data_IF_419231643032
#
_entry.id   IF_419231643032
#
_cell.length_a   1.000
_cell.length_b   1.000
_cell.length_c   1.000
_cell.angle_alpha   90.00
_cell.angle_beta   90.00
_cell.angle_gamma   90.00
#
_symmetry.space_group_name_H-M   'P 1'
#
loop_
_entity.id
_entity.type
_entity.pdbx_description
1 polymer ?
#
# COMPACT_ATOMS: atom_id res chain seq x y z
N UNK A 1 -38.44 -31.03 -7.19
CA UNK A 1 -37.09 -31.09 -7.30
C UNK A 1 -37.01 -29.84 -7.47
N UNK A 2 -35.51 -29.34 -6.39
CA UNK A 2 -35.29 -28.01 -6.62
C UNK A 2 -34.23 -27.76 -8.38
N UNK A 3 -34.56 -27.00 -8.96
CA UNK A 3 -33.94 -26.88 -10.25
C UNK A 3 -32.49 -26.02 -9.81
N UNK A 4 -31.59 -26.65 -10.78
CA UNK A 4 -30.00 -25.87 -10.38
C UNK A 4 -29.68 -25.17 -12.07
N UNK A 5 -28.59 -24.23 -11.92
CA UNK A 5 -28.22 -23.99 -13.21
C UNK A 5 -26.39 -23.79 -12.65
N UNK A 6 -25.84 -23.26 -13.68
CA UNK A 6 -24.37 -22.75 -13.19
C UNK A 6 -24.33 -21.52 -13.03
N UNK A 7 -23.84 -21.23 -12.38
CA UNK A 7 -23.83 -19.74 -11.66
C UNK A 7 -23.01 -18.95 -13.11
N UNK A 8 -23.92 -17.96 -13.84
CA UNK A 8 -23.82 -17.11 -14.89
C UNK A 8 -22.43 -15.81 -14.50
N UNK A 9 -21.87 -15.93 -13.09
CA UNK A 9 -20.95 -15.11 -13.42
C UNK A 9 -19.64 -15.92 -13.28
N UNK A 10 -19.25 -16.64 -12.66
CA UNK A 10 -18.34 -17.47 -12.59
C UNK A 10 -18.01 -19.02 -13.44
N UNK A 11 -19.44 -19.67 -14.14
CA UNK A 11 -19.59 -20.50 -14.83
C UNK A 11 -18.89 -22.11 -14.30
N UNK A 12 -18.70 -21.96 -12.66
CA UNK A 12 -18.06 -23.25 -12.44
C UNK A 12 -18.93 -23.73 -11.17
N UNK A 13 -19.64 -23.17 -10.18
CA UNK A 13 -20.15 -23.71 -9.23
C UNK A 13 -22.27 -23.78 -9.95
N UNK A 14 -22.48 -24.91 -9.28
CA UNK A 14 -24.10 -25.04 -9.40
C UNK A 14 -25.09 -24.76 -8.28
N UNK A 15 -25.56 -23.93 -8.59
CA UNK A 15 -26.40 -22.85 -7.29
C UNK A 15 -28.01 -23.11 -7.77
N UNK A 16 -28.83 -22.59 -6.79
CA UNK A 16 -30.52 -22.87 -7.40
C UNK A 16 -31.12 -22.01 -8.42
N UNK A 17 -31.30 -22.39 -9.32
CA UNK A 17 -32.12 -21.26 -10.32
C UNK A 17 -32.85 -20.06 -10.08
N UNK A 18 -33.29 -19.96 -8.74
CA UNK A 18 -33.47 -18.75 -8.19
C UNK A 18 -32.43 -17.70 -7.55
N UNK A 19 -31.27 -18.43 -7.51
CA UNK A 19 -30.19 -17.39 -7.00
C UNK A 19 -29.15 -16.95 -8.39
N UNK A 20 -29.04 -15.84 -8.58
CA UNK A 20 -28.60 -14.70 -9.44
C UNK A 20 -27.07 -14.94 -9.55
N UNK A 21 -26.29 -15.65 -8.57
CA UNK A 21 -24.63 -15.75 -8.60
C UNK A 21 -24.70 -17.11 -6.87
N UNK A 22 -23.33 -17.47 -7.33
CA UNK A 22 -23.06 -18.26 -5.82
C UNK A 22 -22.30 -17.50 -4.86
N UNK A 23 -22.27 -18.31 -3.84
CA UNK A 23 -21.70 -17.80 -2.59
C UNK A 23 -20.10 -17.06 -3.01
N UNK A 24 -19.13 -18.24 -3.30
CA UNK A 24 -18.18 -17.45 -3.85
C UNK A 24 -18.22 -16.47 -4.44
N UNK A 25 -18.95 -15.65 -5.41
CA UNK A 25 -19.25 -14.38 -6.40
C UNK A 25 -19.48 -13.55 -5.26
N UNK A 26 -20.65 -13.63 -4.95
CA UNK A 26 -21.24 -12.61 -3.66
C UNK A 26 -19.93 -12.09 -2.47
N UNK A 27 -19.32 -13.28 -2.09
CA UNK A 27 -17.95 -12.61 -1.50
C UNK A 27 -16.86 -11.76 -1.96
N UNK A 28 -16.82 -12.04 -3.35
CA UNK A 28 -15.47 -11.23 -4.25
C UNK A 28 -16.49 -9.97 -4.28
N UNK A 29 -17.85 -10.17 -4.92
CA UNK A 29 -18.42 -8.53 -4.65
C UNK A 29 -18.65 -7.92 -3.90
N UNK A 30 -18.84 -8.51 -2.82
CA UNK A 30 -18.69 -7.69 -1.08
C UNK A 30 -17.13 -6.90 -1.24
N UNK A 31 -16.70 -8.13 -0.83
CA UNK A 31 -14.24 -7.59 -0.79
C UNK A 31 -14.49 -5.92 -2.16
N UNK A 32 -14.84 -6.24 -3.05
CA UNK A 32 -14.42 -5.38 -4.20
C UNK A 32 -15.41 -4.41 -3.80
N UNK A 33 -16.73 -4.64 -3.31
CA UNK A 33 -17.52 -3.52 -2.72
C UNK A 33 -16.84 -2.08 -1.11
N UNK A 34 -16.14 -2.85 0.22
CA UNK A 34 -15.18 -2.94 0.45
C UNK A 34 -13.94 -1.51 0.21
N UNK A 35 -13.81 -2.41 -0.98
CA UNK A 35 -12.68 -2.26 -1.66
C UNK A 35 -12.71 -0.91 -1.96
N UNK A 36 -13.81 -0.87 -2.90
CA UNK A 36 -14.29 0.68 -3.42
C UNK A 36 -14.78 1.98 -2.46
N UNK A 37 -15.50 1.26 -1.50
CA UNK A 37 -15.69 2.29 0.04
C UNK A 37 -14.68 2.82 0.39
N UNK A 38 -13.84 2.08 1.19
CA UNK A 38 -12.44 2.76 0.78
C UNK A 38 -11.85 3.52 0.62
N UNK A 39 -10.87 3.26 -0.75
CA UNK A 39 -11.14 3.61 -2.07
C UNK A 39 -11.81 5.19 -1.96
N UNK A 40 -13.33 5.27 -1.61
CA UNK A 40 -13.96 6.70 -1.31
C UNK A 40 -13.79 7.36 -0.45
N UNK A 41 -13.28 6.68 0.79
CA UNK A 41 -13.06 7.79 2.05
C UNK A 41 -11.54 8.56 1.98
N UNK A 42 -10.61 7.99 0.74
CA UNK A 42 -9.70 8.12 1.15
C UNK A 42 -9.30 9.51 -0.44
N UNK A 43 -9.84 9.97 -0.54
CA UNK A 43 -10.42 10.79 -1.75
C UNK A 43 -9.43 12.24 -0.69
N UNK A 44 -9.19 12.24 -0.11
CA UNK A 44 -7.86 13.45 0.26
C UNK A 44 -6.86 13.20 0.23
N UNK A 45 -6.47 11.65 0.75
CA UNK A 45 -4.96 11.40 0.09
C UNK A 45 -4.65 10.99 -1.16
N UNK A 46 -5.41 10.61 -2.09
CA UNK A 46 -5.34 10.61 -3.81
C UNK A 46 -5.02 12.10 -3.94
N UNK A 47 -6.29 12.94 -3.82
CA UNK A 47 -5.67 14.30 -4.56
C UNK A 47 -4.59 14.98 -3.57
N UNK A 48 -4.19 14.21 -2.71
CA UNK A 48 -2.51 14.80 -2.12
C UNK A 48 -1.48 14.23 -2.81
N UNK A 49 -1.57 12.64 -2.89
CA UNK A 49 -0.53 11.95 -4.17
C UNK A 49 -0.31 12.91 -5.75
N UNK A 50 -1.91 13.17 -5.84
CA UNK A 50 -1.73 13.90 -7.41
C UNK A 50 -1.71 15.74 -7.37
N UNK A 51 -1.20 15.90 -6.07
CA UNK A 51 -0.74 17.77 -5.72
C UNK A 51 0.39 17.57 -6.41
N UNK A 52 0.76 19.25 -6.54
CA UNK A 52 1.99 19.51 -7.19
C UNK A 52 2.90 19.27 -6.38
N UNK A 53 2.92 19.89 -4.88
CA UNK A 53 3.93 19.89 -3.82
C UNK A 53 3.91 18.39 -3.82
N UNK A 54 3.23 17.69 -3.07
CA UNK A 54 3.69 16.13 -3.32
C UNK A 54 4.56 15.71 -4.42
N UNK A 55 4.53 16.06 -5.62
CA UNK A 55 5.35 15.01 -6.86
C UNK A 55 6.63 15.91 -7.02
N UNK A 56 6.47 17.66 -6.55
CA UNK A 56 7.95 17.64 -6.42
C UNK A 56 8.89 17.30 -5.38
N UNK A 57 7.79 17.34 -3.86
CA UNK A 57 8.83 16.84 -2.68
C UNK A 57 9.46 15.49 -2.89
N UNK A 58 8.08 14.51 -3.70
CA UNK A 58 9.07 13.07 -3.55
C UNK A 58 10.23 12.92 -5.56
N UNK A 59 10.04 13.60 -6.03
CA UNK A 59 11.02 13.95 -7.02
C UNK A 59 12.52 14.06 -5.94
N UNK A 60 12.03 15.48 -5.77
CA UNK A 60 13.44 16.22 -4.70
C UNK A 60 14.48 14.85 -3.79
N UNK A 61 13.24 14.35 -2.97
CA UNK A 61 14.25 13.43 -2.44
C UNK A 61 14.73 11.77 -2.75
N UNK A 62 14.20 11.28 -3.76
CA UNK A 62 14.72 10.10 -4.43
C UNK A 62 15.94 10.93 -5.01
N UNK A 63 15.94 12.12 -5.99
CA UNK A 63 17.51 12.46 -5.95
C UNK A 63 18.24 13.26 -5.20
N UNK A 64 17.75 13.69 -3.93
CA UNK A 64 19.06 14.21 -3.37
C UNK A 64 19.65 12.99 -1.96
N UNK A 65 18.55 11.83 -2.19
CA UNK A 65 19.00 10.48 -1.75
C UNK A 65 19.66 9.64 -2.25
N UNK A 66 20.15 10.19 -2.90
CA UNK A 66 20.69 8.95 -4.27
C UNK A 66 20.25 8.49 -4.87
N UNK A 67 18.81 8.35 -5.08
CA UNK A 67 18.00 7.76 -6.58
C UNK A 67 18.11 5.91 -5.95
N UNK A 68 17.77 5.28 -4.73
CA UNK A 68 18.05 4.29 -4.72
C UNK A 68 17.31 3.74 -3.26
N UNK A 69 16.93 2.27 -3.41
CA UNK A 69 16.18 1.72 -2.24
C UNK A 69 16.73 2.06 -0.92
N UNK A 70 16.13 2.64 0.09
CA UNK A 70 17.30 2.70 1.34
C UNK A 70 17.06 1.50 2.43
N UNK A 71 15.52 1.23 2.36
CA UNK A 71 15.48 -0.39 2.72
C UNK A 71 16.02 -1.72 2.16
N UNK A 72 15.99 -1.60 1.29
CA UNK A 72 16.97 -3.03 0.49
C UNK A 72 18.49 -2.70 0.83
N UNK A 73 18.61 -1.14 0.44
CA UNK A 73 20.30 -1.34 0.85
C UNK A 73 20.91 -1.07 2.37
N UNK A 74 19.96 -1.18 3.05
CA UNK A 74 19.93 -1.15 4.57
C UNK A 74 19.92 -2.20 5.60
N UNK A 75 19.11 -3.34 4.82
CA UNK A 75 18.70 -4.49 5.37
C UNK A 75 18.89 -5.72 4.68
N UNK A 76 19.37 -5.65 3.18
CA UNK A 76 19.28 -6.68 2.77
C UNK A 76 20.86 -6.54 1.90
N UNK A 77 21.13 -4.95 1.78
CA UNK A 77 22.84 -4.88 1.10
C UNK A 77 22.21 -5.01 -0.07
N UNK A 78 21.32 -4.77 -0.50
CA UNK A 78 21.05 -4.70 -2.22
C UNK A 78 20.65 -3.47 -2.74
N UNK A 79 21.79 -2.60 -3.82
CA UNK A 79 21.30 -1.83 -4.71
C UNK A 79 20.35 -1.85 -5.92
N UNK A 80 18.91 -1.21 -5.29
CA UNK A 80 18.05 -1.01 -6.61
C UNK A 80 17.86 0.27 -6.65
N UNK A 81 17.81 0.39 -7.79
CA UNK A 81 17.62 1.50 -7.97
C UNK A 81 16.41 2.30 -9.45
N UNK A 82 15.71 1.44 -9.71
CA UNK A 82 14.01 1.44 -10.82
C UNK A 82 13.24 1.45 -9.46
N UNK A 83 11.95 1.46 -10.25
CA UNK A 83 10.90 1.80 -10.04
C UNK A 83 10.85 2.08 -8.35
N UNK A 84 11.26 3.41 -8.18
CA UNK A 84 11.31 4.21 -6.91
C UNK A 84 10.01 4.52 -6.57
N UNK A 85 9.34 5.06 -5.02
CA UNK A 85 8.86 5.73 -5.08
C UNK A 85 9.06 6.07 -3.35
N UNK A 86 8.27 6.98 -3.32
CA UNK A 86 8.67 7.65 -1.72
C UNK A 86 7.53 7.54 -1.09
N UNK A 87 7.68 6.41 -0.02
CA UNK A 87 7.03 5.87 1.16
C UNK A 87 6.69 7.04 2.52
N UNK A 88 5.58 6.74 2.92
CA UNK A 88 5.10 7.67 4.62
C UNK A 88 5.72 6.68 5.42
N UNK A 89 6.72 6.77 6.22
CA UNK A 89 6.60 5.51 7.05
C UNK A 89 5.68 5.86 8.55
N UNK A 90 5.15 6.97 8.82
CA UNK A 90 3.41 6.74 9.38
C UNK A 90 2.89 7.59 8.59
N UNK A 91 1.48 6.30 8.04
CA UNK A 91 0.52 7.00 6.89
C UNK A 91 -0.24 8.01 7.38
N UNK A 92 -0.91 8.51 6.35
CA UNK A 92 -1.67 9.92 5.99
C UNK A 92 -2.31 9.75 7.01
N UNK A 93 -3.38 7.82 7.29
CA UNK A 93 -4.33 8.09 8.32
C UNK A 93 -3.95 8.00 9.64
N UNK A 94 -2.93 8.29 9.67
CA UNK A 94 -2.31 8.59 11.04
C UNK A 94 -1.75 9.58 11.64
N UNK A 95 -1.25 10.03 11.35
CA UNK A 95 -0.71 11.79 11.17
C UNK A 95 -1.07 12.40 9.61
N UNK A 96 -1.99 13.30 9.28
CA UNK A 96 -1.48 13.94 8.20
C UNK A 96 -0.95 15.09 8.36
N UNK A 97 -0.61 15.64 9.32
CA UNK A 97 0.41 16.52 9.26
C UNK A 97 2.09 15.98 9.15
N UNK A 98 1.98 15.11 9.15
CA UNK A 98 3.35 14.49 8.68
C UNK A 98 3.41 14.10 7.04
N UNK A 99 2.41 14.73 6.28
CA UNK A 99 2.58 13.93 4.65
C UNK A 99 3.71 15.05 4.10
N UNK A 100 4.29 15.42 4.70
CA UNK A 100 5.45 16.69 3.91
C UNK A 100 6.85 16.55 4.51
N UNK A 101 6.54 15.59 5.60
CA UNK A 101 7.60 15.71 6.71
C UNK A 101 8.52 14.52 6.34
N UNK A 102 10.33 15.57 5.69
CA UNK A 102 10.81 14.88 5.08
C UNK A 102 11.77 13.68 5.96
N UNK A 103 12.05 13.77 7.29
CA UNK A 103 11.95 12.88 8.28
C UNK A 103 10.64 11.17 8.46
N UNK A 104 9.59 11.40 7.82
CA UNK A 104 8.52 11.07 7.55
C UNK A 104 8.61 9.90 6.20
N UNK A 105 9.97 10.58 5.48
CA UNK A 105 9.47 9.51 3.81
C UNK A 105 10.61 9.06 4.00
N UNK A 106 10.61 7.97 3.15
CA UNK A 106 11.76 6.91 2.93
C UNK A 106 11.83 6.57 1.25
N UNK A 107 12.67 6.41 0.79
CA UNK A 107 12.64 5.94 -1.10
C UNK A 107 12.61 4.36 -0.57
N UNK A 108 12.04 3.58 -1.69
CA UNK A 108 12.35 2.51 -2.07
C UNK A 108 11.45 1.75 -3.13
N UNK A 109 12.05 0.73 -3.64
CA UNK A 109 11.47 0.25 -4.78
C UNK A 109 10.62 -0.35 -4.35
N UNK A 110 9.02 -0.66 -5.62
CA UNK A 110 8.20 -1.69 -5.96
C UNK A 110 7.94 -2.47 -4.60
N UNK A 111 9.13 -3.92 -4.82
CA UNK A 111 9.07 -4.82 -4.31
C UNK A 111 9.44 -4.97 -2.49
N UNK A 112 10.05 -3.91 -2.32
CA UNK A 112 10.39 -2.86 -0.86
C UNK A 112 8.89 -2.49 -0.22
N UNK A 113 8.74 -1.91 -1.09
CA UNK A 113 6.81 -1.10 -0.52
C UNK A 113 5.75 -1.69 -0.35
N UNK A 114 5.66 -3.19 -1.20
CA UNK A 114 5.06 -4.29 -0.83
C UNK A 114 5.49 -5.01 0.21
N UNK A 115 6.57 -5.12 0.73
CA UNK A 115 6.81 -5.90 1.94
C UNK A 115 6.32 -5.03 3.22
N UNK A 116 7.08 -3.74 2.98
CA UNK A 116 6.93 -2.92 3.90
C UNK A 116 5.48 -2.68 4.45
N UNK A 117 3.95 -2.92 3.20
CA UNK A 117 2.52 -2.82 3.39
C UNK A 117 2.22 -4.07 3.99
N UNK A 118 2.91 -5.23 3.82
CA UNK A 118 2.73 -6.55 4.28
C UNK A 118 2.69 -6.15 5.69
N UNK A 119 3.66 -5.69 6.27
CA UNK A 119 3.88 -5.73 7.70
C UNK A 119 3.00 -5.07 8.28
N UNK A 120 2.49 -3.95 7.72
CA UNK A 120 1.57 -2.27 8.02
C UNK A 120 0.43 -3.53 8.07
N UNK A 121 0.20 -4.17 7.31
CA UNK A 121 -1.40 -5.23 7.02
C UNK A 121 -1.56 -5.88 7.93
N UNK A 122 -0.50 -6.79 9.00
CA UNK A 122 -0.63 -7.40 9.98
C UNK A 122 -0.67 -6.63 11.14
N UNK A 123 -0.33 -5.54 11.10
CA UNK A 123 -0.89 -4.48 11.84
C UNK A 123 0.05 -4.79 13.43
N UNK A 124 -0.23 -4.36 14.19
CA UNK A 124 0.29 -4.43 15.57
C UNK A 124 1.82 -3.75 16.31
N UNK A 125 2.28 -5.28 16.77
CA UNK A 125 3.68 -5.10 16.32
C UNK A 125 4.92 -5.41 15.51
N UNK A 126 4.14 -6.04 14.75
CA UNK A 126 5.09 -6.11 12.99
C UNK A 126 4.75 -4.70 12.65
N UNK A 127 3.78 -4.04 12.59
CA UNK A 127 4.26 -2.76 11.94
C UNK A 127 4.90 -1.64 12.42
N UNK A 128 4.78 -1.78 14.14
CA UNK A 128 5.42 -0.81 14.47
C UNK A 128 7.24 -1.26 14.35
N UNK A 129 7.51 -2.22 14.54
CA UNK A 129 9.25 -2.90 13.91
C UNK A 129 9.41 -2.56 12.66
N UNK A 130 8.52 -2.61 11.88
CA UNK A 130 8.67 -2.13 10.67
C UNK A 130 8.94 -0.28 10.57
N UNK A 131 8.58 0.36 11.52
CA UNK A 131 7.82 1.74 11.74
C UNK A 131 9.54 2.24 12.24
N UNK A 132 9.62 1.61 12.84
CA UNK A 132 10.80 1.66 13.68
C UNK A 132 12.36 1.60 13.09
N UNK A 133 12.08 0.07 12.11
CA UNK A 133 13.11 0.16 11.22
C UNK A 133 13.53 0.86 10.56
N UNK A 134 12.51 1.26 9.97
CA UNK A 134 12.37 2.51 8.83
C UNK A 134 13.24 4.07 9.77
N UNK A 135 12.27 4.40 10.26
CA UNK A 135 13.00 5.43 11.06
C UNK A 135 14.40 5.21 11.41
N UNK A 136 14.88 4.07 11.83
CA UNK A 136 16.66 4.13 12.29
C UNK A 136 17.21 3.91 11.04
N UNK A 137 17.18 3.70 9.67
CA UNK A 137 17.63 4.15 8.36
C UNK A 137 17.97 5.30 8.52
N UNK A 138 16.69 6.17 8.35
CA UNK A 138 16.72 7.51 8.00
C UNK A 138 17.60 8.57 9.41
N UNK A 139 17.70 7.55 10.74
CA UNK A 139 18.17 8.25 11.45
C UNK A 139 20.01 8.52 11.57
N UNK A 140 20.72 7.24 10.76
CA UNK A 140 21.63 6.72 10.69
C UNK A 140 22.36 7.57 9.71
N UNK A 141 21.50 8.01 8.82
CA UNK A 141 22.37 8.88 7.40
C UNK A 141 22.46 10.48 7.67
N UNK A 142 22.20 10.82 9.54
CA UNK A 142 22.20 12.26 9.81
C UNK A 142 23.67 12.17 10.78
N UNK A 143 24.19 11.21 10.88
CA UNK A 143 25.86 11.30 11.06
C UNK A 143 26.69 11.38 10.52
#
# INVERSE_FOLDING_TARGET
MQLKKICPVCGVNLIDASLSCCDTCVAKRNSRHKDYDAFRRDKKAKAFYHSREWVRLANSIKVSRGGYDEYAYAVKHKLITDKLCVHHIVELSEDWSLRLAQDNLIVVSESSHNEIHNAYRTGGEEKREMQNTLLGILGSEKL
#
